data_IF_736638421900
#
_entry.id   IF_736638421900
#
_cell.length_a   1.000
_cell.length_b   1.000
_cell.length_c   1.000
_cell.angle_alpha   90.00
_cell.angle_beta   90.00
_cell.angle_gamma   90.00
#
_symmetry.space_group_name_H-M   'P 1'
#
loop_
_entity.id
_entity.type
_entity.pdbx_description
1 polymer ?
#
# COMPACT_ATOMS: atom_id res chain seq x y z
N UNK A 1 2.34 -73.88 61.44
CA UNK A 1 2.79 -73.18 61.08
C UNK A 1 2.49 -73.10 59.57
N UNK A 2 2.04 -71.83 59.01
CA UNK A 2 1.41 -71.79 57.65
C UNK A 2 2.51 -71.22 57.07
N UNK A 3 2.78 -71.35 55.62
CA UNK A 3 3.44 -71.38 54.58
C UNK A 3 2.77 -70.04 54.15
N UNK A 4 3.28 -68.97 53.95
CA UNK A 4 2.87 -67.64 52.99
C UNK A 4 4.18 -67.87 51.67
N UNK A 5 3.70 -67.65 50.85
CA UNK A 5 4.11 -67.36 49.31
C UNK A 5 3.24 -66.54 48.82
N UNK A 6 3.58 -65.46 48.43
CA UNK A 6 3.47 -64.22 47.16
C UNK A 6 3.99 -63.33 46.94
N UNK A 7 4.29 -63.36 45.90
CA UNK A 7 5.14 -62.18 44.95
C UNK A 7 6.14 -61.12 45.27
N UNK A 8 7.55 -62.22 44.35
CA UNK A 8 8.12 -60.99 43.77
C UNK A 8 7.30 -60.01 43.20
N UNK A 9 8.37 -58.68 43.68
CA UNK A 9 8.13 -57.12 42.86
C UNK A 9 8.96 -57.24 41.84
N UNK A 10 8.67 -57.32 40.66
CA UNK A 10 8.74 -56.72 39.20
C UNK A 10 9.65 -55.61 39.45
N UNK A 11 10.63 -55.18 39.06
CA UNK A 11 11.13 -53.62 38.88
C UNK A 11 9.88 -52.75 37.90
N UNK A 12 9.42 -51.47 38.03
CA UNK A 12 8.76 -50.92 36.94
C UNK A 12 9.54 -51.29 35.56
N UNK A 13 9.11 -51.88 35.15
CA UNK A 13 9.56 -51.81 33.59
C UNK A 13 8.94 -50.64 33.24
N UNK A 14 9.52 -49.45 32.77
CA UNK A 14 9.60 -48.32 31.84
C UNK A 14 8.96 -48.73 30.72
N UNK A 15 7.35 -49.19 30.50
CA UNK A 15 7.18 -49.39 29.67
C UNK A 15 6.78 -48.26 28.77
N UNK A 16 6.91 -48.26 27.59
CA UNK A 16 7.15 -47.03 26.53
C UNK A 16 5.93 -46.56 26.30
N UNK A 17 5.64 -45.08 26.78
CA UNK A 17 4.89 -44.07 26.15
C UNK A 17 4.11 -43.98 25.09
N UNK A 18 2.89 -44.42 25.48
CA UNK A 18 1.81 -44.21 23.83
C UNK A 18 2.53 -43.61 23.23
N UNK A 19 2.63 -43.16 22.36
CA UNK A 19 3.05 -42.37 20.97
C UNK A 19 1.68 -41.53 20.71
N UNK A 20 1.44 -40.75 21.27
CA UNK A 20 -0.27 -39.84 21.48
C UNK A 20 -0.49 -39.93 20.12
N UNK A 21 -2.27 -40.34 19.54
CA UNK A 21 -2.04 -39.55 17.94
C UNK A 21 -2.11 -38.67 17.38
N UNK A 22 -1.19 -38.04 16.66
CA UNK A 22 -0.88 -36.69 16.19
C UNK A 22 -2.78 -36.23 15.68
N UNK A 23 -3.16 -35.63 15.97
CA UNK A 23 -4.23 -34.45 16.09
C UNK A 23 -4.24 -34.09 13.94
N UNK A 24 -5.17 -34.69 13.64
CA UNK A 24 -5.13 -34.63 12.36
C UNK A 24 -5.57 -33.47 11.91
N UNK A 25 -4.16 -32.22 11.08
CA UNK A 25 -4.39 -31.08 11.16
C UNK A 25 -4.54 -30.82 9.57
N UNK A 26 -5.79 -29.44 10.07
CA UNK A 26 -6.19 -29.07 7.91
C UNK A 26 -4.84 -29.12 7.36
N UNK A 27 -3.63 -29.16 7.67
CA UNK A 27 -2.40 -29.57 7.54
C UNK A 27 -2.14 -30.84 6.40
N UNK A 28 -2.78 -31.50 7.42
CA UNK A 28 -2.17 -33.45 6.84
C UNK A 28 -3.24 -33.41 5.77
N UNK A 29 -4.56 -32.88 5.68
CA UNK A 29 -5.65 -33.31 4.60
C UNK A 29 -5.08 -32.59 3.23
N UNK A 30 -4.48 -31.18 3.64
CA UNK A 30 -4.23 -30.99 2.46
C UNK A 30 -3.06 -31.51 1.94
N UNK A 31 -2.24 -32.19 2.56
CA UNK A 31 -0.96 -32.84 2.11
C UNK A 31 -1.47 -33.67 1.68
N UNK A 32 -2.00 -34.78 1.89
CA UNK A 32 -2.67 -35.66 1.16
C UNK A 32 -3.58 -36.02 0.13
N UNK A 33 -4.06 -34.62 0.08
CA UNK A 33 -5.00 -33.98 -0.89
C UNK A 33 -4.09 -34.19 -2.55
N UNK A 34 -2.75 -33.67 -1.82
CA UNK A 34 -1.80 -32.31 -2.78
C UNK A 34 -0.87 -33.86 -3.27
N UNK A 35 -0.82 -34.69 -2.41
CA UNK A 35 -0.07 -35.67 -2.70
C UNK A 35 -0.65 -36.77 -3.81
N UNK A 36 -1.63 -37.21 -3.71
CA UNK A 36 -2.84 -37.98 -4.51
C UNK A 36 -2.82 -36.94 -5.68
N UNK A 37 -2.53 -36.02 -5.88
CA UNK A 37 -3.42 -34.92 -7.08
C UNK A 37 -1.74 -35.14 -8.20
N UNK A 38 -0.81 -35.13 -7.75
CA UNK A 38 0.30 -34.87 -8.28
C UNK A 38 1.51 -35.92 -8.53
N UNK A 39 0.59 -37.04 -8.07
CA UNK A 39 1.81 -38.34 -8.31
C UNK A 39 2.65 -38.33 -8.31
N UNK A 40 3.26 -37.46 -6.94
CA UNK A 40 4.76 -37.55 -6.13
C UNK A 40 4.71 -38.44 -5.18
N UNK A 41 5.39 -39.62 -5.23
CA UNK A 41 4.93 -40.36 -4.44
C UNK A 41 5.54 -40.04 -2.61
N UNK A 42 5.47 -41.47 -2.13
CA UNK A 42 5.03 -41.25 -0.54
C UNK A 42 5.58 -40.11 0.44
N UNK A 43 6.61 -39.45 -0.02
CA UNK A 43 7.17 -38.76 0.93
C UNK A 43 7.57 -37.33 0.40
N UNK A 44 7.01 -36.07 0.31
CA UNK A 44 7.00 -35.00 0.20
C UNK A 44 7.67 -34.56 1.55
N UNK A 45 9.40 -34.14 1.82
CA UNK A 45 9.54 -33.62 2.95
C UNK A 45 9.01 -32.48 3.40
N UNK A 46 8.39 -32.57 4.83
CA UNK A 46 7.25 -31.25 5.12
C UNK A 46 8.04 -30.34 5.08
N UNK A 47 9.16 -30.02 5.12
CA UNK A 47 9.61 -28.57 4.85
C UNK A 47 9.73 -27.93 2.86
N UNK A 48 9.14 -29.19 2.15
CA UNK A 48 8.64 -28.36 0.59
C UNK A 48 7.39 -27.71 0.61
N UNK A 49 6.49 -28.58 1.34
CA UNK A 49 5.27 -28.55 1.31
C UNK A 49 5.14 -26.40 2.41
N UNK A 50 6.01 -26.85 3.30
CA UNK A 50 6.03 -25.47 3.85
C UNK A 50 6.83 -24.50 3.00
N UNK A 51 7.70 -24.25 1.69
CA UNK A 51 8.03 -23.89 1.08
C UNK A 51 7.15 -23.28 -0.13
N UNK A 52 6.52 -24.25 -0.52
CA UNK A 52 5.12 -24.10 -1.27
C UNK A 52 3.98 -23.26 -0.67
N UNK A 53 3.99 -23.55 0.31
CA UNK A 53 2.79 -22.95 1.08
C UNK A 53 3.17 -20.87 1.12
N UNK A 54 4.41 -20.95 1.71
CA UNK A 54 4.98 -20.11 1.48
C UNK A 54 5.04 -18.85 0.04
N UNK A 55 5.53 -19.31 -0.83
CA UNK A 55 5.43 -18.56 -2.22
C UNK A 55 4.10 -18.76 -2.48
N UNK A 56 3.26 -19.54 -2.31
CA UNK A 56 1.71 -19.19 -2.43
C UNK A 56 0.73 -17.96 -1.98
N UNK A 57 1.16 -17.85 -0.42
CA UNK A 57 0.99 -16.53 0.21
C UNK A 57 1.26 -15.53 -0.42
N UNK A 58 3.04 -15.61 -0.84
CA UNK A 58 3.31 -14.44 -1.56
C UNK A 58 3.06 -14.19 -3.19
N UNK A 59 2.61 -15.12 -3.75
CA UNK A 59 2.10 -15.17 -4.85
C UNK A 59 0.94 -14.62 -4.96
N UNK A 60 -0.22 -15.19 -4.31
CA UNK A 60 -1.60 -14.03 -3.11
C UNK A 60 -1.17 -12.42 -3.22
N UNK A 61 -0.39 -12.53 -2.26
CA UNK A 61 0.21 -10.89 -2.01
C UNK A 61 0.45 -9.76 -2.86
N UNK A 62 1.00 -10.83 -3.87
CA UNK A 62 1.28 -10.38 -5.29
C UNK A 62 0.61 -9.65 -6.22
N UNK A 63 -0.50 -10.50 -6.50
CA UNK A 63 -1.96 -10.16 -7.30
C UNK A 63 -2.77 -9.16 -6.47
N UNK A 64 -2.59 -9.30 -5.26
CA UNK A 64 -3.66 -8.20 -4.67
C UNK A 64 -2.72 -6.99 -4.57
N UNK A 65 -1.74 -6.62 -4.37
CA UNK A 65 -0.68 -5.70 -4.43
C UNK A 65 -1.21 -5.24 -6.29
N UNK A 66 -0.68 -6.37 -6.97
CA UNK A 66 -0.55 -5.90 -8.91
C UNK A 66 -2.28 -5.15 -9.16
N UNK A 67 -3.52 -5.71 -8.04
CA UNK A 67 -4.84 -4.90 -8.83
C UNK A 67 -5.25 -3.75 -7.97
N UNK A 68 -3.89 -3.48 -7.01
CA UNK A 68 -4.51 -2.25 -6.36
C UNK A 68 -4.14 -1.33 -7.46
N UNK A 69 -2.67 -1.38 -7.88
CA UNK A 69 -1.52 -0.55 -9.31
C UNK A 69 -3.21 0.45 -10.39
N UNK A 70 -3.73 -0.37 -10.76
CA UNK A 70 -5.05 0.23 -12.01
C UNK A 70 -5.53 1.22 -11.37
N UNK A 71 -6.25 1.11 -10.15
CA UNK A 71 -6.90 2.52 -9.45
C UNK A 71 -5.93 3.51 -8.90
N UNK A 72 -4.68 3.14 -8.59
CA UNK A 72 -3.87 4.25 -8.38
C UNK A 72 -3.56 4.91 -8.91
N UNK A 73 -3.34 4.73 -10.47
CA UNK A 73 -2.75 5.49 -11.76
C UNK A 73 -3.90 6.09 -12.11
N UNK A 74 -5.29 5.60 -12.44
CA UNK A 74 -5.94 6.25 -12.98
C UNK A 74 -6.53 8.10 -12.22
N UNK A 75 -6.39 7.31 -9.77
CA UNK A 75 -6.13 8.57 -9.58
C UNK A 75 -5.28 9.56 -9.99
N UNK A 76 -4.01 9.32 -10.16
CA UNK A 76 -2.97 9.96 -10.68
C UNK A 76 -3.29 10.63 -11.58
N UNK A 77 -3.65 10.40 -12.76
CA UNK A 77 -4.06 10.96 -13.77
C UNK A 77 -5.35 11.78 -13.48
N UNK A 78 -6.40 11.82 -12.98
CA UNK A 78 -7.61 12.74 -12.20
C UNK A 78 -6.77 13.47 -12.10
N UNK A 79 -5.90 13.59 -10.87
CA UNK A 79 -5.45 14.57 -9.77
C UNK A 79 -4.22 15.78 -10.51
N UNK A 80 -4.04 15.01 -11.89
CA UNK A 80 -3.08 15.80 -13.09
C UNK A 80 -3.76 16.69 -13.61
N UNK A 81 -4.96 15.78 -14.25
CA UNK A 81 -6.09 16.65 -15.20
C UNK A 81 -6.20 18.48 -13.92
N UNK A 82 -6.51 18.01 -12.82
CA UNK A 82 -7.21 18.76 -12.12
C UNK A 82 -6.15 20.09 -11.62
N UNK A 83 -4.96 19.84 -11.67
CA UNK A 83 -4.21 20.24 -11.19
C UNK A 83 -3.37 21.13 -12.71
N UNK A 84 -3.32 20.74 -13.39
CA UNK A 84 -3.20 21.36 -15.02
C UNK A 84 -4.84 22.50 -15.18
N UNK A 85 -5.74 22.00 -15.32
CA UNK A 85 -7.10 22.73 -14.90
C UNK A 85 -6.86 24.33 -14.10
N UNK A 86 -6.59 23.76 -12.98
CA UNK A 86 -6.63 24.91 -12.02
C UNK A 86 -5.53 25.77 -12.29
N UNK A 87 -4.10 24.98 -13.17
CA UNK A 87 -2.87 26.01 -13.29
C UNK A 87 -3.55 26.85 -14.34
N UNK A 88 -4.50 26.41 -16.06
CA UNK A 88 -4.67 27.04 -16.71
C UNK A 88 -5.62 28.26 -16.18
N UNK A 89 -6.70 27.98 -15.29
CA UNK A 89 -7.47 28.95 -14.58
C UNK A 89 -6.89 29.87 -13.40
N UNK A 90 -5.97 29.86 -13.20
CA UNK A 90 -4.93 31.13 -12.36
C UNK A 90 -4.24 32.01 -13.58
N UNK A 91 -3.76 31.29 -14.53
CA UNK A 91 -3.06 31.87 -15.28
C UNK A 91 -3.51 32.91 -16.41
N UNK A 92 -5.03 32.38 -16.33
CA UNK A 92 -6.05 32.99 -17.10
C UNK A 92 -6.74 34.46 -16.19
N UNK A 93 -6.48 34.03 -14.79
CA UNK A 93 -7.19 35.18 -14.11
C UNK A 93 -6.25 35.72 -13.54
N UNK A 94 -5.17 35.79 -13.69
CA UNK A 94 -3.67 36.38 -13.58
C UNK A 94 -3.59 37.57 -14.92
N UNK A 95 -3.74 37.33 -16.23
CA UNK A 95 -3.67 37.73 -17.23
C UNK A 95 -4.54 39.03 -17.03
N UNK A 96 -5.67 38.83 -16.92
CA UNK A 96 -6.82 39.85 -16.55
C UNK A 96 -6.76 40.77 -15.37
N UNK A 97 -6.27 40.00 -14.01
CA UNK A 97 -6.09 40.87 -13.71
C UNK A 97 -4.59 42.16 -13.89
N UNK A 98 -3.36 41.55 -14.37
CA UNK A 98 -2.50 42.12 -14.98
C UNK A 98 -2.99 43.00 -16.01
N UNK A 99 -3.69 42.15 -17.10
CA UNK A 99 -4.30 43.83 -17.86
C UNK A 99 -5.24 45.19 -17.50
N UNK A 100 -6.01 44.68 -16.06
CA UNK A 100 -6.98 45.31 -15.39
C UNK A 100 -5.90 46.55 -14.39
N UNK A 101 -4.86 45.98 -14.09
CA UNK A 101 -3.77 46.24 -13.33
C UNK A 101 -2.63 47.89 -14.07
N UNK A 102 -3.08 47.48 -15.69
CA UNK A 102 -1.80 48.09 -16.10
C UNK A 102 -2.46 49.49 -16.45
N UNK A 103 -1.00 50.44 -15.91
CA UNK A 103 -1.25 51.95 -15.70
C UNK A 103 -2.05 52.36 -16.59
N UNK A 104 -1.96 52.45 -18.05
CA UNK A 104 -2.86 52.72 -19.36
C UNK A 104 -4.29 52.42 -19.38
N UNK A 105 -5.03 50.97 -18.76
CA UNK A 105 -6.05 50.81 -18.27
C UNK A 105 -7.01 51.44 -17.02
N UNK A 106 -6.16 51.65 -16.26
CA UNK A 106 -6.30 52.22 -14.96
C UNK A 106 -6.20 53.74 -15.60
N UNK A 107 -5.68 54.69 -15.76
CA UNK A 107 -5.82 55.99 -16.36
C UNK A 107 -6.76 56.09 -17.08
N UNK A 108 -7.12 55.33 -18.33
CA UNK A 108 -8.40 55.41 -19.05
C UNK A 108 -9.81 54.91 -18.77
N UNK A 109 -9.28 53.99 -17.29
CA UNK A 109 -10.65 54.07 -16.21
C UNK A 109 -11.06 55.33 -15.79
N UNK A 110 -10.08 56.29 -14.93
CA UNK A 110 -10.05 56.62 -13.82
C UNK A 110 -9.99 58.77 -14.95
N UNK A 111 -9.84 58.28 -16.26
CA UNK A 111 -10.42 59.97 -17.34
C UNK A 111 -11.80 60.05 -16.96
N UNK A 112 -12.82 59.38 -17.09
CA UNK A 112 -14.30 59.53 -17.07
C UNK A 112 -14.41 60.34 -15.57
N UNK A 113 -13.47 60.31 -14.73
CA UNK A 113 -13.74 60.81 -13.35
C UNK A 113 -12.56 62.39 -13.45
N UNK A 114 -11.78 62.44 -14.44
CA UNK A 114 -11.12 63.60 -15.01
C UNK A 114 -9.82 63.73 -14.07
N UNK A 115 -9.11 62.49 -13.92
CA UNK A 115 -7.62 62.13 -13.29
C UNK A 115 -7.08 61.85 -14.97
N UNK A 116 -6.19 62.97 -15.16
CA UNK A 116 -4.96 62.20 -16.05
C UNK A 116 -3.72 61.88 -15.50
N UNK A 117 -3.18 61.01 -16.77
CA UNK A 117 -2.06 60.18 -16.44
C UNK A 117 -0.73 61.52 -16.44
N UNK A 118 0.00 61.54 -15.81
CA UNK A 118 1.27 62.24 -15.04
C UNK A 118 2.32 61.84 -16.08
N UNK A 119 2.53 62.32 -17.34
CA UNK A 119 3.80 61.43 -18.36
C UNK A 119 5.05 62.33 -18.02
N UNK A 120 5.14 63.24 -17.46
CA UNK A 120 6.55 64.48 -17.05
C UNK A 120 7.00 63.26 -15.69
N UNK A 121 8.27 63.10 -15.71
CA UNK A 121 8.99 62.07 -15.01
C UNK A 121 9.18 63.01 -13.67
N UNK A 122 8.83 62.82 -12.59
CA UNK A 122 9.03 63.35 -11.11
C UNK A 122 10.26 64.14 -11.28
N UNK A 123 10.77 65.66 -11.06
CA UNK A 123 11.83 65.77 -10.40
C UNK A 123 12.41 65.63 -9.13
N UNK A 124 13.68 65.48 -9.10
CA UNK A 124 14.37 65.15 -8.17
C UNK A 124 14.78 66.65 -7.27
N UNK A 125 14.17 66.48 -5.95
CA UNK A 125 14.09 67.77 -5.05
C UNK A 125 15.90 67.20 -4.43
N UNK A 126 16.60 68.14 -4.44
CA UNK A 126 18.07 67.99 -3.73
C UNK A 126 17.74 68.81 -3.05
N UNK A 127 17.69 69.00 -1.85
CA UNK A 127 17.65 69.64 -0.39
C UNK A 127 19.58 70.42 -0.63
N UNK A 128 20.06 71.39 -0.54
CA UNK A 128 21.11 71.88 -0.45
C UNK A 128 21.67 72.08 1.30
#
# INVERSE_FOLDING_TARGET
MATNTFRDRPEPVAEAAPKRPRKTGIFDRLNTWLTNRLELGDELPTETLRRIIWLGILGIFYIYVQHSYESFIKKIDRARNDMEEKRAAYISQKSKYMFASKQSEIAKKLTDDGLEENITPPTKIVVK
#
